data_IF_956231543825
#
_entry.id   IF_956231543825
#
_cell.length_a   1.000
_cell.length_b   1.000
_cell.length_c   1.000
_cell.angle_alpha   90.00
_cell.angle_beta   90.00
_cell.angle_gamma   90.00
#
_symmetry.space_group_name_H-M   'P 1'
#
loop_
_entity.id
_entity.type
_entity.pdbx_description
1 polymer ?
#
# COMPACT_ATOMS: atom_id res chain seq x y z
N UNK A 1 -41.93 26.86 7.08
CA UNK A 1 -41.42 26.20 6.22
C UNK A 1 -40.75 26.20 5.74
N UNK A 2 -40.72 27.85 4.07
CA UNK A 2 -40.07 27.98 3.25
C UNK A 2 -39.08 28.48 3.43
N UNK A 3 -38.70 29.03 4.40
CA UNK A 3 -37.08 29.90 5.29
C UNK A 3 -36.23 29.26 5.41
N UNK A 4 -36.32 27.60 5.79
CA UNK A 4 -35.01 26.54 6.25
C UNK A 4 -34.85 25.91 5.15
N UNK A 5 -35.10 26.05 4.32
CA UNK A 5 -35.09 25.43 2.28
C UNK A 5 -33.91 26.35 1.55
N UNK A 6 -33.90 27.61 2.02
CA UNK A 6 -33.31 28.55 1.45
C UNK A 6 -32.11 28.77 2.25
N UNK A 7 -32.00 28.66 3.70
CA UNK A 7 -30.95 28.58 4.64
C UNK A 7 -29.85 27.42 4.07
N UNK A 8 -30.37 26.34 3.66
CA UNK A 8 -29.81 25.19 3.23
C UNK A 8 -29.32 24.71 1.93
N UNK A 9 -30.04 25.78 1.37
CA UNK A 9 -29.40 25.98 -0.12
C UNK A 9 -28.23 26.98 0.06
N UNK A 10 -28.00 27.87 0.80
CA UNK A 10 -26.80 29.03 0.43
C UNK A 10 -25.97 28.05 1.58
N UNK A 11 -25.91 27.69 2.38
CA UNK A 11 -25.14 26.75 3.32
C UNK A 11 -24.05 25.39 2.30
N UNK A 12 -24.89 24.73 1.34
CA UNK A 12 -24.40 24.02 0.33
C UNK A 12 -23.73 24.76 -0.49
N UNK A 13 -23.73 25.82 -1.14
CA UNK A 13 -23.43 26.69 -1.95
C UNK A 13 -21.89 27.06 -1.40
N UNK A 14 -22.01 27.95 0.07
CA UNK A 14 -20.62 28.34 0.56
C UNK A 14 -19.84 27.08 0.65
N UNK A 15 -20.32 25.69 0.62
CA UNK A 15 -19.09 24.86 1.15
C UNK A 15 -18.39 24.49 -0.35
N UNK A 16 -19.72 24.40 -1.28
CA UNK A 16 -18.94 23.94 -2.77
C UNK A 16 -17.58 25.57 -3.16
N UNK A 17 -17.91 26.51 -2.71
CA UNK A 17 -17.11 28.02 -3.38
C UNK A 17 -16.03 27.64 -2.50
N UNK A 18 -16.01 27.46 -0.88
CA UNK A 18 -14.84 26.89 -0.08
C UNK A 18 -13.86 25.70 -0.43
N UNK A 19 -14.37 24.78 -1.20
CA UNK A 19 -13.86 23.66 -1.83
C UNK A 19 -13.03 24.02 -3.22
N UNK A 20 -13.76 24.50 -4.24
CA UNK A 20 -13.35 25.39 -5.08
C UNK A 20 -12.14 26.19 -5.14
N UNK A 21 -12.16 27.42 -4.12
CA UNK A 21 -10.97 28.15 -3.65
C UNK A 21 -9.89 27.03 -3.42
N UNK A 22 -9.69 26.14 -2.16
CA UNK A 22 -8.76 25.28 -1.69
C UNK A 22 -8.42 24.54 -2.26
N UNK A 23 -8.89 24.01 -3.91
CA UNK A 23 -8.66 23.39 -5.40
C UNK A 23 -7.65 24.72 -6.26
N UNK A 24 -8.06 26.00 -6.21
CA UNK A 24 -7.37 26.86 -6.62
C UNK A 24 -6.22 26.92 -6.00
N UNK A 25 -6.23 27.52 -4.54
CA UNK A 25 -5.11 27.65 -4.13
C UNK A 25 -3.98 26.36 -3.93
N UNK A 26 -4.35 25.11 -3.83
CA UNK A 26 -3.41 23.89 -3.85
C UNK A 26 -3.10 23.80 -5.25
N UNK A 27 -3.75 24.20 -6.77
CA UNK A 27 -2.75 24.13 -7.90
C UNK A 27 -1.95 25.19 -8.02
N UNK A 28 -2.05 26.29 -7.14
CA UNK A 28 -0.97 27.59 -7.17
C UNK A 28 0.03 27.23 -6.42
N UNK A 29 -0.36 26.21 -5.42
CA UNK A 29 1.03 25.91 -4.32
C UNK A 29 1.96 25.16 -4.97
N UNK A 30 0.69 24.11 -6.10
CA UNK A 30 2.34 22.98 -6.40
C UNK A 30 2.46 23.61 -8.18
N UNK A 31 2.29 24.33 -8.69
CA UNK A 31 2.81 25.28 -9.73
C UNK A 31 3.67 25.43 -9.26
N UNK A 32 3.92 26.62 -8.47
CA UNK A 32 5.24 27.38 -7.42
C UNK A 32 5.91 26.91 -7.03
N UNK A 33 5.80 25.14 -6.32
CA UNK A 33 7.27 24.56 -5.64
C UNK A 33 7.78 23.68 -6.84
N UNK A 34 6.38 23.26 -8.36
CA UNK A 34 7.61 23.01 -9.28
C UNK A 34 8.58 23.97 -9.92
N UNK A 35 7.80 24.90 -10.03
CA UNK A 35 9.07 26.28 -10.58
C UNK A 35 10.16 26.07 -9.64
N UNK A 36 9.85 26.40 -8.11
CA UNK A 36 11.62 26.24 -7.28
C UNK A 36 12.06 25.21 -7.03
N UNK A 37 11.74 23.79 -7.79
CA UNK A 37 12.55 22.73 -7.72
C UNK A 37 13.05 22.79 -9.14
N UNK A 38 12.91 23.02 -10.18
CA UNK A 38 13.71 23.35 -11.36
C UNK A 38 14.77 24.39 -11.34
N UNK A 39 14.31 25.35 -10.25
CA UNK A 39 15.82 26.23 -10.48
C UNK A 39 16.62 25.66 -9.30
N UNK A 40 16.49 25.37 -8.19
CA UNK A 40 17.86 24.34 -7.30
C UNK A 40 18.09 23.42 -8.03
N UNK A 41 17.56 22.83 -9.43
CA UNK A 41 18.01 21.51 -9.99
C UNK A 41 19.14 22.65 -11.20
N UNK A 42 18.89 23.21 -11.84
CA UNK A 42 19.49 23.94 -12.69
C UNK A 42 20.82 24.66 -12.03
N UNK A 43 20.94 25.37 -10.60
CA UNK A 43 22.16 25.58 -10.09
C UNK A 43 23.21 24.49 -9.43
N UNK A 44 22.63 23.54 -9.32
CA UNK A 44 23.14 22.47 -8.99
C UNK A 44 24.28 21.79 -10.36
N UNK A 45 23.80 22.27 -11.41
CA UNK A 45 24.23 21.85 -12.54
C UNK A 45 25.38 22.49 -13.73
N UNK A 46 25.53 23.50 -12.89
CA UNK A 46 26.74 24.80 -13.49
C UNK A 46 26.03 25.06 -14.97
N UNK A 47 25.09 24.76 -15.09
CA UNK A 47 24.41 25.37 -16.84
C UNK A 47 24.56 27.07 -16.48
N UNK A 48 25.48 27.74 -17.19
CA UNK A 48 24.78 29.24 -17.00
C UNK A 48 23.90 29.00 -18.88
N UNK A 49 22.48 29.44 -18.26
CA UNK A 49 21.71 29.75 -19.68
C UNK A 49 21.83 30.89 -19.62
N UNK A 50 23.23 31.37 -21.10
CA UNK A 50 22.24 33.28 -21.03
C UNK A 50 20.86 32.55 -21.92
N UNK A 51 20.14 34.13 -21.03
CA UNK A 51 18.77 34.54 -22.50
C UNK A 51 19.64 34.43 -23.57
N UNK A 52 19.00 33.75 -24.43
CA UNK A 52 18.91 33.85 -26.10
C UNK A 52 17.24 34.12 -26.29
N UNK A 53 17.05 35.72 -26.58
CA UNK A 53 15.83 36.02 -27.31
C UNK A 53 15.20 35.59 -28.93
N UNK A 54 14.38 34.47 -28.93
CA UNK A 54 13.56 34.74 -29.95
C UNK A 54 14.05 34.15 -31.32
N UNK A 55 13.44 33.09 -31.49
CA UNK A 55 12.32 32.79 -33.31
C UNK A 55 11.68 31.67 -33.00
N UNK A 56 10.89 31.70 -33.64
CA UNK A 56 9.38 30.54 -33.65
C UNK A 56 9.90 29.32 -34.61
N UNK A 57 10.47 28.22 -34.34
CA UNK A 57 10.02 27.03 -35.13
C UNK A 57 8.97 26.19 -34.86
N UNK A 58 8.14 26.73 -35.90
CA UNK A 58 7.11 26.26 -36.91
C UNK A 58 7.67 24.25 -37.28
N UNK A 59 6.67 22.87 -36.76
CA UNK A 59 6.69 21.73 -37.43
C UNK A 59 5.73 21.21 -36.39
N UNK A 60 4.41 21.35 -36.48
CA UNK A 60 2.87 20.45 -36.75
C UNK A 60 3.37 20.12 -38.30
N UNK A 61 3.94 18.10 -37.97
CA UNK A 61 3.73 17.31 -39.00
C UNK A 61 4.09 16.08 -38.41
N UNK A 62 3.63 15.37 -37.85
CA UNK A 62 4.08 14.03 -38.52
C UNK A 62 3.13 12.87 -37.56
N UNK A 63 1.70 13.23 -37.09
CA UNK A 63 0.85 11.98 -36.88
C UNK A 63 0.23 11.82 -38.34
N UNK A 64 -0.17 10.48 -38.64
CA UNK A 64 -0.91 9.67 -38.92
C UNK A 64 -0.31 8.66 -40.03
N UNK A 65 -1.04 7.31 -40.23
CA UNK A 65 -0.93 6.10 -40.79
C UNK A 65 -0.10 5.21 -40.18
N UNK A 66 -0.62 4.54 -39.53
CA UNK A 66 -1.85 3.25 -40.35
C UNK A 66 -2.11 2.70 -38.81
N UNK A 67 -4.03 2.01 -39.57
CA UNK A 67 -4.89 1.09 -38.80
C UNK A 67 -5.45 1.03 -39.79
N UNK A 68 -5.99 -0.52 -39.55
CA UNK A 68 -6.85 -1.76 -40.62
C UNK A 68 -6.43 -2.01 -41.16
N UNK A 69 -6.25 -3.56 -41.60
CA UNK A 69 -7.28 -4.48 -41.45
C UNK A 69 -6.50 -5.78 -41.61
N UNK A 70 -6.62 -6.93 -40.72
CA UNK A 70 -7.70 -8.36 -41.43
C UNK A 70 -8.14 -9.45 -40.56
N UNK A 71 -9.24 -9.33 -40.46
CA UNK A 71 -10.03 -10.85 -40.12
C UNK A 71 -10.24 -11.93 -40.78
N UNK A 72 -10.06 -12.80 -40.59
CA UNK A 72 -11.01 -14.03 -40.92
C UNK A 72 -10.64 -15.13 -42.57
N UNK A 73 -10.74 -16.50 -42.28
CA UNK A 73 -11.36 -17.72 -42.38
C UNK A 73 -10.54 -18.46 -42.79
N UNK A 74 -10.58 -19.92 -42.50
CA UNK A 74 -10.40 -21.22 -42.95
C UNK A 74 -10.62 -22.14 -41.45
N UNK A 75 -12.12 -22.91 -41.37
CA UNK A 75 -12.50 -23.59 -41.57
C UNK A 75 -11.64 -25.10 -42.05
N UNK A 76 -12.07 -26.44 -41.56
CA UNK A 76 -13.37 -27.03 -40.87
C UNK A 76 -12.48 -28.44 -40.80
N UNK A 77 -13.27 -29.33 -40.47
CA UNK A 77 -13.59 -31.02 -40.90
C UNK A 77 -12.81 -32.15 -39.99
N UNK A 78 -13.01 -33.22 -39.66
CA UNK A 78 -14.18 -33.32 -38.78
C UNK A 78 -13.66 -34.64 -38.27
N UNK A 79 -14.73 -35.16 -37.26
CA UNK A 79 -14.65 -36.30 -36.81
C UNK A 79 -13.60 -37.56 -36.18
N UNK A 80 -13.76 -37.91 -34.83
CA UNK A 80 -14.74 -39.21 -34.52
C UNK A 80 -14.69 -39.23 -33.26
N UNK A 81 -16.19 -39.71 -32.74
CA UNK A 81 -17.02 -40.40 -31.62
C UNK A 81 -16.70 -41.79 -31.27
N UNK A 82 -16.61 -42.11 -30.06
CA UNK A 82 -17.03 -43.29 -29.61
C UNK A 82 -17.14 -43.16 -28.09
N UNK A 83 -18.57 -43.59 -27.68
CA UNK A 83 -18.75 -43.91 -26.09
C UNK A 83 -17.97 -44.83 -25.60
N UNK A 84 -17.82 -45.25 -23.89
CA UNK A 84 -18.40 -46.09 -22.97
C UNK A 84 -18.47 -45.50 -21.67
N UNK A 85 -19.59 -46.31 -21.48
CA UNK A 85 -20.05 -46.32 -19.81
C UNK A 85 -19.47 -46.35 -18.40
N UNK A 86 -20.14 -45.21 -17.94
CA UNK A 86 -20.81 -45.69 -16.34
C UNK A 86 -20.65 -47.15 -15.99
N UNK A 87 -20.18 -46.11 -14.30
CA UNK A 87 -20.17 -47.35 -13.27
C UNK A 87 -20.09 -46.72 -12.16
N UNK A 88 -21.84 -46.35 -11.72
CA UNK A 88 -22.24 -46.00 -10.03
C UNK A 88 -21.08 -46.80 -8.59
N UNK A 89 -21.18 -45.54 -7.98
CA UNK A 89 -20.92 -46.28 -6.42
C UNK A 89 -21.61 -45.04 -5.86
N UNK A 90 -22.50 -44.71 -4.86
CA UNK A 90 -23.04 -44.19 -3.87
C UNK A 90 -22.57 -44.58 -2.42
N UNK A 91 -22.12 -43.07 -1.86
CA UNK A 91 -22.02 -43.70 -0.48
C UNK A 91 -22.47 -42.10 0.31
N UNK A 92 -23.61 -42.07 0.76
CA UNK A 92 -24.36 -41.01 1.86
C UNK A 92 -23.63 -41.16 3.04
N UNK A 93 -23.58 -40.36 3.20
CA UNK A 93 -22.76 -40.19 5.48
C UNK A 93 -23.38 -38.23 5.65
N UNK A 94 -24.10 -38.16 5.91
CA UNK A 94 -24.42 -36.81 6.15
C UNK A 94 -23.94 -37.37 8.19
N UNK A 95 -23.17 -35.93 8.71
CA UNK A 95 -22.91 -35.79 9.80
C UNK A 95 -22.98 -34.23 10.46
N UNK A 96 -23.47 -33.85 10.86
CA UNK A 96 -23.28 -32.32 11.38
C UNK A 96 -22.29 -32.86 12.70
N UNK A 97 -21.59 -31.87 12.55
CA UNK A 97 -21.08 -31.99 14.38
C UNK A 97 -20.16 -30.67 14.27
N UNK A 98 -20.76 -29.89 15.32
CA UNK A 98 -20.34 -28.72 15.90
C UNK A 98 -18.87 -28.92 15.85
N UNK A 99 -18.01 -27.78 15.78
CA UNK A 99 -16.53 -27.66 16.55
C UNK A 99 -16.08 -26.69 17.43
N UNK A 100 -16.46 -27.27 18.55
CA UNK A 100 -15.98 -26.24 19.82
C UNK A 100 -14.47 -26.25 19.53
N UNK A 101 -13.68 -24.64 19.11
CA UNK A 101 -12.52 -24.32 19.47
C UNK A 101 -11.98 -24.34 21.27
N UNK A 102 -11.45 -25.58 21.07
CA UNK A 102 -10.51 -26.09 22.83
C UNK A 102 -9.67 -24.37 23.14
N UNK A 103 -9.92 -24.17 24.29
CA UNK A 103 -9.03 -23.30 25.13
C UNK A 103 -7.88 -23.99 25.31
N UNK A 104 -6.40 -23.50 24.59
CA UNK A 104 -5.43 -23.49 24.99
C UNK A 104 -5.18 -22.60 25.85
N UNK A 105 -4.80 -23.53 27.43
CA UNK A 105 -4.21 -23.08 28.13
C UNK A 105 -2.35 -23.00 28.29
N UNK A 106 -2.12 -22.13 27.86
CA UNK A 106 -0.29 -21.46 28.24
C UNK A 106 -0.05 -21.17 29.38
N UNK A 107 0.79 -22.53 29.95
CA UNK A 107 1.72 -21.76 31.15
C UNK A 107 2.98 -20.99 30.80
N UNK A 108 2.82 -19.93 31.14
CA UNK A 108 4.33 -18.63 30.82
C UNK A 108 5.14 -19.06 31.71
N UNK A 109 6.41 -19.93 31.08
CA UNK A 109 7.80 -19.58 31.97
C UNK A 109 8.39 -19.39 31.03
N UNK A 110 9.39 -17.77 30.90
CA UNK A 110 10.43 -16.80 30.45
C UNK A 110 10.86 -17.76 30.07
N UNK A 111 11.14 -17.30 28.36
CA UNK A 111 12.01 -17.32 27.29
C UNK A 111 11.55 -16.90 26.13
N UNK A 112 12.58 -15.89 25.61
CA UNK A 112 12.29 -15.50 24.38
C UNK A 112 11.86 -16.23 23.17
N UNK A 113 10.61 -16.60 23.09
CA UNK A 113 10.42 -17.38 22.20
C UNK A 113 9.74 -16.39 20.58
N UNK A 114 10.09 -17.03 19.40
CA UNK A 114 8.94 -16.05 18.35
C UNK A 114 8.00 -16.76 18.48
N UNK A 115 7.28 -15.67 19.22
CA UNK A 115 5.81 -15.58 19.68
C UNK A 115 5.19 -14.83 18.33
N UNK A 116 4.85 -16.30 17.08
CA UNK A 116 4.25 -15.38 16.40
C UNK A 116 2.48 -16.16 17.23
N UNK A 117 1.59 -15.14 17.01
CA UNK A 117 0.55 -14.92 17.69
C UNK A 117 -0.08 -13.26 17.66
N UNK A 118 -1.50 -13.45 18.21
CA UNK A 118 -1.81 -11.90 18.64
C UNK A 118 -0.69 -11.02 18.98
N UNK A 119 -0.77 -10.08 19.15
CA UNK A 119 -0.02 -8.43 19.64
C UNK A 119 -1.33 -8.46 21.38
N UNK A 120 -0.64 -8.86 22.02
CA UNK A 120 -1.41 -8.57 23.38
C UNK A 120 -1.73 -7.25 23.75
N UNK A 121 -2.31 -6.31 24.56
CA UNK A 121 -2.29 -5.40 24.85
C UNK A 121 -0.95 -5.21 25.76
N UNK A 122 -0.79 -6.06 26.92
CA UNK A 122 0.34 -6.26 27.71
C UNK A 122 1.61 -6.04 26.96
N UNK A 123 1.83 -6.93 26.06
CA UNK A 123 3.19 -6.63 25.02
C UNK A 123 2.76 -5.28 24.65
N UNK A 124 1.97 -5.01 23.84
CA UNK A 124 2.36 -3.81 23.14
C UNK A 124 2.54 -2.17 23.74
N UNK A 125 2.23 -2.76 25.30
CA UNK A 125 2.50 -1.42 26.29
C UNK A 125 3.75 -1.92 26.77
N UNK A 126 4.63 -2.74 26.21
CA UNK A 126 6.13 -2.75 26.33
C UNK A 126 6.88 -2.42 25.42
N UNK A 127 6.44 -2.28 23.80
CA UNK A 127 7.26 -1.66 23.10
C UNK A 127 7.80 -0.59 22.89
N UNK A 128 8.95 -0.36 22.46
CA UNK A 128 9.83 1.40 22.26
C UNK A 128 10.62 1.07 21.10
N UNK A 129 11.21 2.35 21.11
CA UNK A 129 12.36 2.79 19.80
C UNK A 129 13.64 1.51 21.06
N UNK A 130 13.83 1.26 19.95
CA UNK A 130 14.91 -0.31 20.15
C UNK A 130 16.28 -0.08 19.87
N UNK A 131 16.20 1.21 18.82
CA UNK A 131 18.09 1.96 18.72
C UNK A 131 17.74 3.32 18.15
N UNK A 132 18.75 3.68 18.66
CA UNK A 132 19.07 5.57 18.32
C UNK A 132 20.01 5.67 16.81
N UNK A 133 19.92 4.99 16.10
CA UNK A 133 20.66 5.39 14.82
C UNK A 133 20.08 6.68 13.90
N UNK A 134 20.78 7.06 13.24
CA UNK A 134 20.28 8.33 12.86
C UNK A 134 19.80 8.08 11.54
N UNK A 135 18.28 8.28 11.08
CA UNK A 135 17.95 7.73 10.17
C UNK A 135 17.18 9.32 9.23
N UNK A 136 17.77 9.14 8.16
CA UNK A 136 17.49 9.99 7.08
C UNK A 136 16.15 9.48 6.58
N UNK A 137 14.64 9.75 6.63
CA UNK A 137 13.98 9.10 5.97
C UNK A 137 13.78 9.93 4.72
N UNK A 138 14.67 11.25 4.19
CA UNK A 138 14.50 11.84 2.85
C UNK A 138 14.73 10.87 1.99
N UNK A 139 16.02 9.39 2.37
CA UNK A 139 16.42 8.95 1.40
C UNK A 139 15.81 8.04 0.96
N UNK A 140 16.12 7.38 -0.03
CA UNK A 140 15.28 6.14 -0.88
C UNK A 140 16.54 5.23 -0.78
N UNK A 141 16.15 3.83 -0.20
CA UNK A 141 17.58 2.72 -0.64
C UNK A 141 17.24 1.90 -1.95
N UNK A 142 18.41 1.31 -2.31
CA UNK A 142 18.04 0.78 -3.75
C UNK A 142 16.32 -0.64 -3.81
N UNK A 143 15.98 -0.23 -4.34
CA UNK A 143 14.28 -0.47 -4.51
C UNK A 143 14.51 -2.19 -4.98
N UNK A 144 15.61 -2.84 -5.55
CA UNK A 144 15.61 -4.02 -6.03
C UNK A 144 16.40 -4.72 -4.52
N UNK A 145 17.26 -4.36 -3.58
CA UNK A 145 17.53 -4.68 -2.42
C UNK A 145 16.80 -4.94 -1.45
N UNK A 146 15.27 -4.08 -1.40
CA UNK A 146 14.36 -3.75 -0.41
C UNK A 146 13.65 -4.98 -0.56
N UNK A 147 13.18 -5.42 -2.12
CA UNK A 147 12.21 -6.32 -2.48
C UNK A 147 12.83 -8.06 -1.60
N UNK A 148 14.50 -7.77 -1.39
CA UNK A 148 14.86 -9.31 -0.80
C UNK A 148 15.12 -9.09 0.32
N UNK A 149 14.50 -8.37 1.12
CA UNK A 149 14.53 -8.00 2.84
C UNK A 149 13.23 -8.99 3.30
N UNK A 150 13.96 -9.79 4.67
CA UNK A 150 13.11 -9.96 5.53
C UNK A 150 12.31 -9.26 6.85
N UNK A 151 11.02 -8.87 6.47
CA UNK A 151 10.11 -8.05 6.94
C UNK A 151 9.61 -8.72 8.00
N UNK A 152 9.78 -10.00 8.17
CA UNK A 152 8.98 -11.02 9.34
C UNK A 152 9.45 -10.62 10.78
N UNK A 153 8.62 -10.42 11.36
CA UNK A 153 8.87 -10.00 12.98
C UNK A 153 7.90 -9.43 13.97
N UNK A 154 7.71 -8.51 14.61
CA UNK A 154 7.36 -7.22 15.46
C UNK A 154 8.33 -6.21 15.13
N UNK A 155 7.42 -4.88 14.89
CA UNK A 155 7.63 -3.52 14.47
C UNK A 155 6.87 -3.13 15.18
N UNK A 156 7.43 -1.57 15.84
CA UNK A 156 6.19 -0.64 16.30
C UNK A 156 6.99 0.38 15.87
N UNK A 157 6.09 1.43 15.68
CA UNK A 157 6.15 2.79 15.38
C UNK A 157 5.96 3.36 16.72
N UNK A 158 6.42 4.24 17.19
CA UNK A 158 6.46 4.89 18.50
C UNK A 158 5.80 6.33 18.75
N UNK A 159 6.07 7.06 17.27
CA UNK A 159 5.82 8.01 16.92
C UNK A 159 4.21 8.49 16.22
N UNK A 160 3.53 7.68 16.02
CA UNK A 160 2.32 7.09 15.68
C UNK A 160 1.31 5.91 16.22
N UNK A 161 2.32 5.50 17.10
CA UNK A 161 1.23 4.21 17.94
C UNK A 161 0.84 3.15 17.10
N UNK A 162 1.55 2.65 16.32
CA UNK A 162 1.32 1.63 15.31
C UNK A 162 2.17 0.54 15.98
N UNK A 163 1.58 -1.14 15.69
CA UNK A 163 2.61 -2.04 16.58
C UNK A 163 2.39 -3.05 15.01
N UNK A 164 3.15 -3.56 14.42
CA UNK A 164 2.65 -5.08 13.49
C UNK A 164 3.35 -6.19 13.43
N UNK A 165 2.94 -7.30 13.34
CA UNK A 165 3.92 -8.32 13.67
C UNK A 165 3.83 -8.97 12.50
N UNK A 166 4.45 -9.44 11.60
CA UNK A 166 4.08 -10.29 10.18
C UNK A 166 5.18 -11.72 10.12
N UNK A 167 4.78 -12.24 9.85
CA UNK A 167 5.12 -13.42 9.28
C UNK A 167 4.43 -14.24 8.33
N UNK A 168 5.05 -15.62 7.93
CA UNK A 168 5.01 -16.51 6.32
C UNK A 168 3.39 -16.78 6.73
N UNK A 169 2.58 -16.52 8.02
CA UNK A 169 1.01 -16.87 8.40
C UNK A 169 0.14 -15.93 7.56
N UNK A 170 0.90 -14.55 8.17
CA UNK A 170 0.01 -13.41 8.13
C UNK A 170 0.31 -11.89 9.00
N UNK A 171 -0.37 -11.38 9.10
CA UNK A 171 -0.05 -9.76 9.67
C UNK A 171 -1.12 -9.77 11.04
N UNK A 172 -0.62 -9.60 12.36
CA UNK A 172 -1.45 -8.78 13.22
C UNK A 172 -1.20 -7.74 13.30
N UNK A 173 -2.17 -7.05 13.62
CA UNK A 173 -2.46 -5.35 13.39
C UNK A 173 -2.72 -5.05 14.78
N UNK A 174 -2.09 -4.14 15.56
CA UNK A 174 -2.04 -3.52 16.73
C UNK A 174 -2.05 -1.60 16.42
N UNK A 175 -3.22 -0.95 15.64
CA UNK A 175 -3.84 0.38 15.92
C UNK A 175 -4.87 0.96 16.58
N UNK A 176 -4.49 1.20 17.68
CA UNK A 176 -5.77 1.62 18.74
C UNK A 176 -6.91 2.32 18.11
N UNK A 177 -5.76 4.15 17.87
CA UNK A 177 -6.92 4.54 16.93
C UNK A 177 -8.11 4.50 16.06
N UNK A 178 -7.61 3.26 15.01
CA UNK A 178 -8.27 2.63 14.12
C UNK A 178 -9.15 1.12 14.95
N UNK A 179 -9.20 1.20 16.04
CA UNK A 179 -9.79 0.24 16.94
C UNK A 179 -9.37 -1.37 16.33
N UNK A 180 -7.73 -1.52 15.69
CA UNK A 180 -7.21 -2.89 15.67
C UNK A 180 -6.20 -2.92 17.04
N UNK A 181 -6.89 -4.16 17.61
CA UNK A 181 -6.12 -4.95 18.54
C UNK A 181 -5.31 -5.93 18.57
N UNK A 182 -4.58 -6.69 17.83
CA UNK A 182 -3.73 -7.48 17.40
C UNK A 182 -4.28 -8.67 17.46
N UNK A 183 -5.52 -8.77 17.58
CA UNK A 183 -6.45 -9.98 17.84
C UNK A 183 -6.82 -10.83 16.71
N UNK A 184 -6.31 -10.44 15.44
CA UNK A 184 -7.27 -10.56 13.82
C UNK A 184 -5.61 -10.88 12.88
N UNK A 185 -6.01 -11.69 12.57
CA UNK A 185 -4.52 -12.51 11.89
C UNK A 185 -5.44 -11.87 10.15
N UNK A 186 -4.42 -11.21 9.82
CA UNK A 186 -4.47 -10.39 8.13
C UNK A 186 -3.64 -11.41 7.38
N UNK A 187 -4.12 -11.48 6.31
CA UNK A 187 -2.96 -11.11 4.63
C UNK A 187 -1.91 -10.21 4.36
N UNK A 188 -0.69 -10.44 4.28
CA UNK A 188 -0.05 -9.68 3.82
C UNK A 188 1.10 -10.08 2.72
N UNK A 189 1.15 -8.71 2.13
CA UNK A 189 2.49 -8.85 0.99
C UNK A 189 3.46 -7.69 0.59
N UNK A 190 4.53 -7.95 -0.23
CA UNK A 190 5.01 -6.50 -0.40
C UNK A 190 5.73 -6.84 -1.85
N UNK A 191 4.57 -5.57 -2.09
CA UNK A 191 4.17 -5.58 -3.98
C UNK A 191 5.33 -4.59 -4.34
N UNK A 192 5.96 -4.91 -5.28
CA UNK A 192 7.18 -4.37 -6.13
C UNK A 192 6.42 -3.65 -7.00
N UNK A 193 7.02 -2.18 -6.79
CA UNK A 193 6.62 -0.97 -7.60
C UNK A 193 7.90 -0.38 -8.38
N UNK A 194 8.57 -1.10 -8.51
CA UNK A 194 9.77 -0.68 -9.24
C UNK A 194 9.50 -0.41 -11.01
N UNK A 195 8.66 -0.83 -11.51
CA UNK A 195 8.02 -0.62 -12.81
C UNK A 195 7.78 0.67 -12.80
N UNK A 196 7.46 1.38 -11.63
CA UNK A 196 7.22 2.77 -11.80
C UNK A 196 8.01 3.91 -10.80
N UNK A 197 9.26 3.64 -10.24
CA UNK A 197 10.15 4.10 -10.26
C UNK A 197 10.31 4.02 -8.61
N UNK A 198 9.16 3.30 -8.11
CA UNK A 198 8.63 3.45 -6.87
C UNK A 198 8.94 2.44 -5.58
N UNK A 199 8.76 2.74 -4.28
CA UNK A 199 9.04 1.78 -3.45
C UNK A 199 8.57 0.97 -3.20
N UNK A 200 8.96 -0.60 -2.93
CA UNK A 200 7.96 -1.47 -2.29
C UNK A 200 6.78 -1.27 -1.29
N UNK A 201 5.28 -1.65 -1.63
CA UNK A 201 4.38 -1.19 -0.69
C UNK A 201 4.50 -2.40 -0.33
N UNK A 202 4.58 -2.37 1.36
CA UNK A 202 4.44 -3.51 2.34
C UNK A 202 2.79 -3.23 2.45
N UNK A 203 1.82 -4.11 1.98
CA UNK A 203 0.34 -4.63 1.92
C UNK A 203 0.07 -4.98 2.91
N UNK A 204 -1.37 -4.41 3.54
CA UNK A 204 -2.28 -5.62 4.88
C UNK A 204 -3.66 -5.47 4.53
N UNK A 205 -4.40 -6.64 4.43
CA UNK A 205 -5.13 -6.56 3.64
C UNK A 205 -6.83 -7.06 4.75
N UNK A 206 -7.28 -5.29 5.02
CA UNK A 206 -8.34 -5.35 6.16
C UNK A 206 -9.77 -5.73 6.56
N UNK A 207 -9.98 -5.59 4.76
CA UNK A 207 -11.33 -6.24 4.28
C UNK A 207 -11.18 -6.98 3.48
N UNK A 208 -10.63 -8.06 3.75
CA UNK A 208 -10.37 -9.19 2.81
C UNK A 208 -9.42 -9.10 1.54
N UNK A 209 -9.21 -10.26 1.03
CA UNK A 209 -7.61 -10.19 0.36
C UNK A 209 -7.76 -9.75 -0.79
N UNK A 210 -8.45 -8.50 -1.57
CA UNK A 210 -9.00 -7.88 -2.84
C UNK A 210 -8.98 -6.72 -2.25
N UNK A 211 -8.98 -6.20 -0.88
CA UNK A 211 -9.42 -4.68 -0.20
C UNK A 211 -8.28 -4.31 0.16
N UNK A 212 -6.98 -3.67 0.04
CA UNK A 212 -6.59 -3.48 0.84
C UNK A 212 -6.27 -2.04 1.98
N UNK A 213 -5.83 -2.62 2.86
CA UNK A 213 -6.47 -1.51 4.04
C UNK A 213 -5.33 -0.76 4.71
N UNK A 214 -4.19 -0.81 4.64
CA UNK A 214 -2.96 -0.59 5.08
C UNK A 214 -1.97 -0.84 3.59
N UNK A 215 -1.13 0.34 3.87
CA UNK A 215 0.02 0.19 2.55
C UNK A 215 1.10 1.03 3.72
N UNK A 216 2.38 0.80 3.74
CA UNK A 216 3.67 1.59 4.32
C UNK A 216 4.60 1.21 2.94
N UNK A 217 5.01 2.35 2.69
CA UNK A 217 5.91 2.63 1.48
C UNK A 217 7.02 2.66 2.01
N UNK A 218 7.73 1.58 1.99
CA UNK A 218 9.18 1.70 2.77
C UNK A 218 10.55 2.00 1.66
N UNK A 219 10.63 2.96 1.49
CA UNK A 219 11.64 3.80 1.61
C UNK A 219 13.42 3.26 1.72
N UNK A 220 13.19 2.77 3.20
CA UNK A 220 14.59 1.64 3.61
C UNK A 220 14.41 0.70 4.51
N UNK A 221 15.07 -0.04 4.81
CA UNK A 221 14.84 -1.23 6.07
C UNK A 221 16.65 -1.67 6.34
N UNK A 222 16.72 -1.60 7.42
CA UNK A 222 17.75 -2.68 8.29
C UNK A 222 17.57 -4.04 8.93
N UNK A 223 17.94 -4.38 9.64
CA UNK A 223 17.39 -5.59 10.29
C UNK A 223 16.74 -4.85 11.57
N UNK A 224 16.51 -3.57 11.98
CA UNK A 224 16.66 -2.75 13.36
C UNK A 224 15.48 -1.83 13.19
N UNK A 225 15.23 -2.06 11.92
CA UNK A 225 14.18 -0.47 10.99
C UNK A 225 13.51 -0.82 10.01
N UNK A 226 12.66 -0.31 9.97
CA UNK A 226 12.37 -0.10 8.11
C UNK A 226 11.36 1.70 8.62
N UNK A 227 11.38 2.25 7.58
CA UNK A 227 10.52 3.13 7.19
C UNK A 227 10.43 3.94 5.25
N UNK A 228 9.24 4.64 6.09
CA UNK A 228 8.54 5.51 4.94
C UNK A 228 9.68 7.10 4.32
N UNK A 229 9.59 7.58 2.77
CA UNK A 229 9.75 8.69 2.97
C UNK A 229 8.50 9.65 3.41
N UNK A 230 7.81 9.35 2.73
CA UNK A 230 6.47 10.43 2.56
C UNK A 230 5.97 10.26 3.43
N UNK A 231 5.30 8.93 3.82
CA UNK A 231 4.87 8.74 5.43
C UNK A 231 5.01 9.34 6.73
N UNK A 232 6.35 9.23 6.67
CA UNK A 232 7.28 9.54 7.99
C UNK A 232 7.32 8.89 8.85
N UNK A 233 6.66 7.60 8.98
CA UNK A 233 6.89 6.66 9.92
C UNK A 233 8.46 5.91 9.87
N UNK A 234 8.69 5.48 11.48
CA UNK A 234 9.92 4.72 11.00
C UNK A 234 9.30 3.43 12.80
N UNK A 235 9.17 2.14 12.02
CA UNK A 235 8.54 0.91 12.52
C UNK A 235 9.99 0.69 12.96
N UNK A 236 10.54 0.19 14.42
CA UNK A 236 11.82 -0.41 15.00
C UNK A 236 11.39 -1.57 15.74
N UNK A 237 12.18 -3.04 15.13
CA UNK A 237 12.23 -3.84 15.84
C UNK A 237 12.01 -4.34 17.03
N UNK A 238 11.37 -4.78 17.46
CA UNK A 238 10.77 -5.14 18.93
C UNK A 238 11.50 -5.97 19.43
#
# INVERSE_FOLDING_TARGET
MRHNKVKIVWSIVAILLLVLVASLVYIHVSDANEQKQIEEDGEALGLDIEAHEDKPHESTKEFEKAVDEQDALNNDDSKDADEIEDTKSETVIENESDVSYGNFEINTESGASDSFGPITKEEYDTFKKTCNDTIDTNKMQDIKALMTKDYTGTWYDPENGEAIRLSSEGAYVYIPYLDYYGDTLYQWELVDRSAQGACPMLQIYLWGPDTPGLAYYVAGYNEKYFYGKLQGYVFYKQ
#
